data_IF_842074616382
#
_entry.id   IF_842074616382
#
_cell.length_a   1.000
_cell.length_b   1.000
_cell.length_c   1.000
_cell.angle_alpha   90.00
_cell.angle_beta   90.00
_cell.angle_gamma   90.00
#
_symmetry.space_group_name_H-M   'P 1'
#
loop_
_entity.id
_entity.type
_entity.pdbx_description
1 polymer ?
#
# COMPACT_ATOMS: atom_id res chain seq x y z
N UNK A 1 2.78 0.96 -18.92
CA UNK A 1 2.61 2.68 -18.91
C UNK A 1 4.08 2.66 -17.95
N UNK A 2 4.85 3.45 -18.50
CA UNK A 2 6.15 4.09 -18.34
C UNK A 2 6.17 5.25 -17.13
N UNK A 3 6.67 4.96 -15.97
CA UNK A 3 6.70 5.59 -14.98
C UNK A 3 7.58 7.32 -14.49
N UNK A 4 7.37 8.57 -14.78
CA UNK A 4 8.08 9.02 -14.67
C UNK A 4 8.57 9.26 -12.94
N UNK A 5 9.64 9.91 -12.55
CA UNK A 5 9.74 10.11 -11.45
C UNK A 5 10.41 11.29 -11.48
N UNK A 6 10.06 12.44 -10.79
CA UNK A 6 10.33 13.52 -10.50
C UNK A 6 11.66 13.55 -9.55
N UNK A 7 12.07 14.87 -8.65
CA UNK A 7 13.34 15.19 -8.48
C UNK A 7 12.89 14.34 -6.75
N UNK A 8 11.68 15.36 -6.24
CA UNK A 8 11.18 15.21 -5.30
C UNK A 8 11.02 13.66 -4.87
N UNK A 9 10.16 12.95 -5.97
CA UNK A 9 9.87 11.64 -5.85
C UNK A 9 11.01 10.55 -5.32
N UNK A 10 11.93 10.71 -6.43
CA UNK A 10 13.39 10.28 -6.17
C UNK A 10 13.78 10.38 -4.72
N UNK A 11 13.77 11.11 -4.32
CA UNK A 11 14.27 12.04 -2.78
C UNK A 11 13.66 11.28 -1.79
N UNK A 12 12.48 11.23 -2.39
CA UNK A 12 11.72 10.43 -0.76
C UNK A 12 11.48 8.86 -0.87
N UNK A 13 11.93 8.12 -2.28
CA UNK A 13 12.59 6.94 -2.86
C UNK A 13 13.77 6.45 -2.05
N UNK A 14 14.75 7.53 -1.66
CA UNK A 14 15.80 7.42 -1.54
C UNK A 14 16.40 7.30 -0.11
N UNK A 15 15.41 7.73 0.11
CA UNK A 15 14.90 8.06 2.23
C UNK A 15 14.49 6.83 2.47
N UNK A 16 13.90 6.31 1.78
CA UNK A 16 12.86 5.08 2.14
C UNK A 16 13.66 4.09 1.81
N UNK A 17 14.69 3.80 1.07
CA UNK A 17 15.60 2.68 0.64
C UNK A 17 14.58 1.89 -0.69
N UNK A 18 13.88 3.05 -1.22
CA UNK A 18 12.71 2.33 -2.68
C UNK A 18 14.04 2.48 -3.79
N UNK A 19 14.04 1.28 -5.08
CA UNK A 19 14.71 1.62 -6.00
C UNK A 19 13.15 1.65 -7.23
N UNK A 20 14.03 2.57 -7.87
CA UNK A 20 13.35 3.53 -9.14
C UNK A 20 12.39 1.42 -10.27
N UNK A 21 13.48 0.85 -9.94
CA UNK A 21 12.92 -0.66 -10.95
C UNK A 21 11.94 -1.20 -9.94
N UNK A 22 12.34 -1.18 -8.47
CA UNK A 22 11.11 -2.35 -7.40
C UNK A 22 9.42 -1.25 -8.15
N UNK A 23 9.71 0.44 -8.49
CA UNK A 23 8.55 0.91 -8.06
C UNK A 23 8.05 0.74 -9.80
N UNK A 24 8.84 0.38 -10.38
CA UNK A 24 8.73 0.17 -12.02
C UNK A 24 7.67 -1.01 -11.95
N UNK A 25 8.30 -2.04 -11.27
CA UNK A 25 7.37 -3.28 -11.28
C UNK A 25 6.46 -3.35 -10.43
N UNK A 26 6.26 -2.32 -9.84
CA UNK A 26 4.64 -2.49 -8.17
C UNK A 26 3.74 -1.65 -10.28
N UNK A 27 3.99 -0.76 -10.32
CA UNK A 27 3.08 0.39 -11.38
C UNK A 27 3.00 -0.85 -12.33
N UNK A 28 3.77 -1.52 -13.23
CA UNK A 28 3.74 -2.61 -14.10
C UNK A 28 2.90 -3.96 -13.90
N UNK A 29 2.82 -4.01 -13.26
CA UNK A 29 1.91 -5.54 -12.33
C UNK A 29 0.70 -4.86 -12.10
N UNK A 30 0.20 -3.45 -11.12
CA UNK A 30 -0.67 -2.90 -11.15
C UNK A 30 -1.36 -2.47 -12.63
N UNK A 31 -0.93 -1.97 -13.62
CA UNK A 31 -1.54 -2.05 -15.01
C UNK A 31 -1.82 -3.29 -15.71
N UNK A 32 -1.23 -4.36 -15.70
CA UNK A 32 -1.47 -5.28 -16.21
C UNK A 32 -2.20 -5.91 -15.80
N UNK A 33 -2.83 -6.02 -14.10
CA UNK A 33 -3.54 -6.98 -13.85
C UNK A 33 -4.74 -6.01 -13.02
N UNK A 34 -5.04 -4.82 -13.23
CA UNK A 34 -5.76 -3.92 -12.72
C UNK A 34 -6.07 -3.63 -11.44
N UNK A 35 -4.96 -4.71 -10.70
CA UNK A 35 -4.87 -4.66 -8.89
C UNK A 35 -4.61 -3.56 -8.42
N UNK A 36 -4.89 -2.41 -8.79
CA UNK A 36 -5.21 -1.25 -7.91
C UNK A 36 -6.44 -0.52 -7.41
N UNK A 37 -5.63 0.86 -6.66
CA UNK A 37 -6.79 1.73 -6.47
C UNK A 37 -7.04 3.02 -7.07
N UNK A 38 -8.06 3.78 -7.52
CA UNK A 38 -7.73 4.92 -8.11
C UNK A 38 -8.82 5.62 -7.54
N UNK A 39 -8.44 7.29 -7.76
CA UNK A 39 -9.48 8.26 -7.39
C UNK A 39 -9.31 9.27 -7.95
N UNK A 40 -9.93 10.35 -8.44
CA UNK A 40 -9.38 11.53 -9.20
C UNK A 40 -8.34 11.58 -10.24
N UNK A 41 -8.17 10.82 -10.85
CA UNK A 41 -6.87 10.50 -11.62
C UNK A 41 -5.69 10.36 -11.30
N UNK A 42 -5.69 9.92 -9.63
CA UNK A 42 -4.62 9.26 -9.02
C UNK A 42 -5.00 7.80 -8.64
N UNK A 43 -3.64 7.14 -9.08
CA UNK A 43 -3.43 5.32 -8.76
C UNK A 43 -2.65 4.89 -7.44
N UNK A 44 -2.96 4.15 -6.65
CA UNK A 44 -2.13 3.85 -5.81
C UNK A 44 -2.45 2.11 -6.11
N UNK A 45 -0.87 1.98 -6.24
CA UNK A 45 -0.23 0.26 -6.67
C UNK A 45 -0.03 -0.30 -5.66
N UNK A 46 0.68 -1.22 -5.71
CA UNK A 46 1.33 -2.38 -4.23
C UNK A 46 1.61 -3.67 -5.15
N UNK A 47 2.95 -3.84 -4.34
CA UNK A 47 3.28 -5.53 -4.90
C UNK A 47 4.15 -5.61 -3.48
N UNK A 48 3.76 -7.13 -3.21
CA UNK A 48 5.18 -7.38 -2.36
C UNK A 48 6.59 -8.26 -3.15
N UNK A 49 7.28 -7.70 -2.93
CA UNK A 49 8.56 -7.76 -3.51
C UNK A 49 9.81 -8.50 -2.48
N UNK A 50 9.86 -9.62 -2.59
CA UNK A 50 10.65 -10.11 -1.27
C UNK A 50 9.95 -10.05 0.08
N UNK A 51 10.35 -9.65 0.82
CA UNK A 51 9.72 -9.57 2.55
C UNK A 51 9.00 -8.03 2.55
N UNK A 52 9.50 -7.11 1.59
CA UNK A 52 8.69 -5.60 1.48
C UNK A 52 7.04 -5.29 0.89
N UNK A 53 6.16 -4.74 0.73
CA UNK A 53 5.27 -4.55 0.53
C UNK A 53 5.57 -3.31 -0.08
N UNK A 54 5.67 -2.85 -1.46
CA UNK A 54 6.11 -1.76 -1.69
C UNK A 54 4.96 -1.16 -2.22
N UNK A 55 4.74 0.10 -2.33
CA UNK A 55 3.37 1.37 -2.86
C UNK A 55 4.02 2.19 -3.67
N UNK A 56 3.62 2.33 -4.70
CA UNK A 56 3.34 3.67 -5.71
C UNK A 56 2.20 4.56 -5.76
N UNK A 57 2.28 5.99 -5.59
CA UNK A 57 1.21 6.78 -5.76
C UNK A 57 1.12 7.11 -7.01
N UNK A 58 0.58 7.56 -8.11
CA UNK A 58 0.83 8.28 -9.48
C UNK A 58 -0.39 8.65 -9.81
N UNK A 59 -0.06 9.33 -10.70
CA UNK A 59 -1.14 10.04 -11.92
C UNK A 59 -1.41 9.10 -12.80
N UNK A 60 -2.63 9.36 -13.56
CA UNK A 60 -3.00 8.79 -14.73
C UNK A 60 -2.04 8.60 -16.42
N UNK A 61 -1.10 9.98 -15.87
CA UNK A 61 -0.05 10.13 -16.81
C UNK A 61 1.54 9.33 -16.91
N UNK A 62 1.09 8.89 -15.64
CA UNK A 62 2.54 8.12 -15.24
C UNK A 62 3.44 8.68 -14.08
N UNK A 63 3.14 9.75 -13.73
CA UNK A 63 3.89 11.03 -13.23
C UNK A 63 4.07 10.24 -11.69
N UNK A 64 4.80 9.35 -11.07
CA UNK A 64 4.90 9.06 -9.70
C UNK A 64 5.06 10.51 -8.50
N UNK A 65 3.94 10.15 -7.87
CA UNK A 65 4.21 11.81 -6.37
C UNK A 65 4.62 11.04 -5.69
N UNK A 66 4.57 10.00 -5.08
CA UNK A 66 5.23 9.03 -3.72
C UNK A 66 5.13 7.62 -3.65
N UNK A 67 6.46 7.09 -2.96
CA UNK A 67 6.32 5.78 -2.67
C UNK A 67 6.97 5.32 -1.61
N UNK A 68 6.20 4.18 -1.14
CA UNK A 68 6.81 4.05 0.09
C UNK A 68 6.64 2.69 0.39
N UNK A 69 6.79 2.03 1.83
CA UNK A 69 6.74 0.18 1.66
C UNK A 69 6.68 -0.33 3.29
N UNK A 70 6.63 -1.05 4.13
CA UNK A 70 6.69 -2.07 4.80
C UNK A 70 6.72 -3.11 4.86
N UNK A 71 7.55 -4.41 5.61
CA UNK A 71 7.59 -5.41 5.54
C UNK A 71 6.66 -6.15 6.21
N UNK A 72 5.29 -5.44 7.26
CA UNK A 72 4.47 -6.63 7.52
C UNK A 72 3.76 -7.21 6.09
N UNK A 73 3.03 -8.47 6.67
CA UNK A 73 2.44 -9.38 5.65
C UNK A 73 1.16 -9.23 5.80
N UNK A 74 0.32 -8.55 4.89
CA UNK A 74 -1.22 -8.30 4.45
C UNK A 74 -2.23 -9.39 4.84
N UNK A 75 -2.97 -9.77 5.78
CA UNK A 75 -3.18 -10.90 5.93
C UNK A 75 -4.85 -10.35 5.52
N UNK A 76 -6.06 -11.18 5.99
CA UNK A 76 -7.21 -10.95 5.27
C UNK A 76 -8.06 -9.57 6.21
N UNK A 77 -9.47 -8.95 5.75
CA UNK A 77 -9.97 -8.25 6.27
C UNK A 77 -10.32 -8.71 7.55
N UNK A 78 -10.80 -7.62 8.65
CA UNK A 78 -11.40 -8.23 9.36
C UNK A 78 -12.75 -7.42 9.71
N UNK A 79 -13.97 -7.93 9.42
CA UNK A 79 -15.07 -7.63 9.87
C UNK A 79 -15.31 -6.59 11.19
N UNK A 80 -15.74 -5.05 11.44
CA UNK A 80 -16.03 -4.85 12.30
C UNK A 80 -17.31 -4.15 11.85
N UNK A 81 -17.99 -4.12 13.84
CA UNK A 81 -19.49 -4.65 14.04
C UNK A 81 -19.69 -3.25 13.57
N UNK A 82 -19.35 -2.05 13.34
CA UNK A 82 -19.75 -0.87 13.10
C UNK A 82 -19.80 -0.71 10.97
N UNK A 83 -20.22 0.44 11.08
CA UNK A 83 -20.63 0.59 9.54
C UNK A 83 -19.62 1.03 8.74
N UNK A 84 -19.02 0.41 7.81
CA UNK A 84 -17.70 0.65 7.33
C UNK A 84 -17.53 2.06 6.58
N UNK A 85 -17.06 2.65 6.99
CA UNK A 85 -16.95 4.05 6.08
C UNK A 85 -16.49 3.81 4.68
N UNK A 86 -17.04 5.10 3.74
CA UNK A 86 -17.15 4.87 2.50
C UNK A 86 -15.59 5.49 2.30
N UNK A 87 -14.58 4.90 2.19
CA UNK A 87 -13.22 5.92 1.09
C UNK A 87 -13.39 6.27 0.18
N UNK A 88 -12.41 6.94 -0.45
CA UNK A 88 -12.63 7.76 -1.57
C UNK A 88 -11.95 7.04 -2.66
N UNK A 89 -11.20 6.06 -2.26
CA UNK A 89 -11.00 4.93 -3.28
C UNK A 89 -12.04 3.90 -3.79
N UNK A 90 -11.36 3.78 -5.05
CA UNK A 90 -12.08 3.00 -5.98
C UNK A 90 -11.12 1.56 -6.16
N UNK A 91 -11.42 0.46 -6.09
CA UNK A 91 -10.77 -0.70 -6.79
C UNK A 91 -10.81 -0.74 -8.29
N UNK A 92 -10.16 -0.86 -8.81
CA UNK A 92 -9.78 -0.88 -10.25
C UNK A 92 -10.59 -2.04 -10.81
N UNK A 93 -9.50 -3.11 -9.95
CA UNK A 93 -9.60 -4.55 -10.64
C UNK A 93 -11.86 -5.01 -10.41
N UNK A 94 -12.37 -4.26 -8.78
CA UNK A 94 -13.70 -5.04 -8.73
C UNK A 94 -14.79 -3.91 -9.35
N UNK A 95 -14.45 -2.79 -10.02
CA UNK A 95 -15.20 -1.50 -10.02
C UNK A 95 -15.93 -1.20 -9.03
N UNK A 96 -15.39 -1.50 -7.76
CA UNK A 96 -16.27 -0.95 -6.49
C UNK A 96 -15.65 -0.38 -5.77
N UNK A 97 -16.31 0.62 -4.86
CA UNK A 97 -16.14 1.57 -3.95
C UNK A 97 -15.33 0.73 -2.25
N UNK A 98 -13.95 1.08 -2.14
CA UNK A 98 -13.29 0.51 -1.04
C UNK A 98 -13.36 1.09 0.23
N UNK A 99 -13.44 0.98 0.93
CA UNK A 99 -13.90 0.51 2.59
C UNK A 99 -13.00 1.38 3.59
N UNK A 100 -12.63 2.00 4.85
CA UNK A 100 -12.07 2.15 5.48
C UNK A 100 -12.30 0.79 6.37
N UNK A 101 -11.74 -0.04 6.31
CA UNK A 101 -12.02 -0.79 7.52
C UNK A 101 -10.45 -1.34 8.52
N UNK A 102 -10.12 -2.83 8.94
CA UNK A 102 -9.17 -2.95 9.43
C UNK A 102 -8.48 -4.23 8.73
N UNK A 103 -7.68 -4.75 8.87
CA UNK A 103 -6.89 -5.99 8.05
C UNK A 103 -5.84 -6.76 8.90
N UNK A 104 -5.52 -8.13 9.70
CA UNK A 104 -4.58 -8.63 9.97
C UNK A 104 -3.40 -8.46 9.55
N UNK A 105 -2.27 -7.99 10.04
CA UNK A 105 -1.07 -7.85 9.60
C UNK A 105 0.12 -8.97 10.37
N UNK A 106 0.72 -9.65 9.74
CA UNK A 106 1.85 -10.16 10.56
C UNK A 106 3.72 -9.80 10.15
N UNK A 107 4.39 -9.85 11.31
CA UNK A 107 5.60 -9.33 11.09
C UNK A 107 6.21 -10.12 12.09
N UNK A 108 7.25 -10.88 11.98
CA UNK A 108 8.34 -11.62 13.20
C UNK A 108 7.23 -12.85 13.63
N UNK A 109 6.31 -13.13 13.13
CA UNK A 109 4.96 -13.93 13.48
C UNK A 109 3.92 -13.65 14.72
N UNK A 110 4.38 -11.82 14.81
CA UNK A 110 3.40 -11.37 15.83
C UNK A 110 1.88 -11.08 14.79
N UNK A 111 1.37 -11.29 14.71
CA UNK A 111 -0.23 -10.68 14.14
C UNK A 111 -0.90 -10.10 15.09
N UNK A 112 -1.70 -8.35 14.52
CA UNK A 112 -2.29 -7.61 14.78
C UNK A 112 -2.87 -7.07 14.22
N UNK A 113 -4.27 -6.60 14.18
CA UNK A 113 -5.04 -5.99 13.60
C UNK A 113 -4.73 -4.35 13.38
N UNK A 114 -4.97 -3.88 12.13
CA UNK A 114 -4.30 -2.65 12.00
C UNK A 114 -5.75 -1.90 11.01
N UNK A 115 -5.75 -0.43 10.99
CA UNK A 115 -6.52 0.01 10.05
C UNK A 115 -5.79 -0.33 8.34
N UNK A 116 -6.58 -0.33 7.53
CA UNK A 116 -6.39 0.11 5.94
C UNK A 116 -7.75 -0.21 5.40
N UNK A 117 -7.13 0.07 3.79
CA UNK A 117 -8.49 0.52 3.12
C UNK A 117 -8.57 -1.28 2.52
N UNK A 118 -9.88 -1.63 2.43
CA UNK A 118 -9.95 -2.79 1.64
C UNK A 118 -11.02 -2.35 0.96
N UNK A 119 -10.91 -3.45 -0.08
CA UNK A 119 -12.29 -3.86 -1.06
C UNK A 119 -13.34 -4.60 -0.72
N UNK A 120 -14.35 -4.34 -0.65
CA UNK A 120 -15.65 -5.23 0.01
C UNK A 120 -15.68 -6.60 -0.91
N UNK A 121 -15.32 -6.09 -2.31
CA UNK A 121 -15.11 -7.70 -3.25
C UNK A 121 -14.32 -8.68 -3.52
N UNK A 122 -13.20 -8.07 -3.63
CA UNK A 122 -11.89 -9.04 -3.55
C UNK A 122 -11.08 -9.54 -2.40
N UNK A 123 -11.96 -8.19 -1.31
CA UNK A 123 -10.86 -8.44 -0.30
C UNK A 123 -9.09 -7.97 -0.10
N UNK A 124 -8.99 -7.24 -1.27
CA UNK A 124 -7.99 -6.60 -1.30
C UNK A 124 -7.80 -5.46 -0.17
N UNK A 125 -6.15 -5.53 1.02
CA UNK A 125 -5.84 -4.81 2.03
C UNK A 125 -4.70 -3.95 1.20
N UNK A 126 -5.37 -2.68 1.77
CA UNK A 126 -4.37 -1.26 1.41
C UNK A 126 -3.88 -1.02 2.69
N UNK A 127 -2.15 -0.07 2.46
CA UNK A 127 -2.20 0.43 3.64
C UNK A 127 -2.03 2.01 2.78
N UNK A 128 -2.31 2.94 3.77
CA UNK A 128 -1.83 4.41 3.54
C UNK A 128 -0.50 4.95 3.54
N UNK A 129 0.08 5.87 3.11
CA UNK A 129 1.05 6.80 3.17
C UNK A 129 1.55 6.57 4.74
N UNK A 130 0.82 7.09 5.13
CA UNK A 130 0.80 7.90 6.44
C UNK A 130 1.11 6.78 7.50
N UNK A 131 0.40 5.40 7.41
CA UNK A 131 0.33 4.32 8.31
C UNK A 131 1.95 3.63 8.56
N UNK A 132 2.17 3.52 6.48
CA UNK A 132 2.92 3.09 6.03
C UNK A 132 4.37 3.31 7.19
N UNK A 133 4.34 4.76 6.64
CA UNK A 133 6.01 5.52 6.92
C UNK A 133 5.78 6.17 9.05
N UNK A 134 4.44 6.36 9.11
CA UNK A 134 4.60 5.80 10.52
C UNK A 134 4.28 5.19 11.89
N UNK A 135 2.40 4.67 11.98
CA UNK A 135 2.31 3.60 12.65
C UNK A 135 3.07 2.50 12.71
N UNK A 136 3.19 2.26 11.23
CA UNK A 136 3.36 0.65 11.23
C UNK A 136 5.11 0.19 11.14
N UNK A 137 5.68 1.67 10.61
CA UNK A 137 6.99 1.56 10.49
C UNK A 137 7.48 1.37 12.58
N UNK A 138 6.83 2.25 13.20
CA UNK A 138 7.29 2.60 14.36
C UNK A 138 7.00 1.00 14.99
N UNK A 139 6.09 0.15 14.76
CA UNK A 139 5.62 -1.51 15.46
C UNK A 139 6.65 -1.93 14.62
N UNK A 140 6.92 -2.16 13.40
CA UNK A 140 8.07 -3.51 13.17
C UNK A 140 9.61 -3.08 13.88
N UNK A 141 9.92 -1.48 14.16
CA UNK A 141 10.99 -1.36 14.76
C UNK A 141 10.84 -1.72 16.45
N UNK A 142 9.79 -1.37 16.56
CA UNK A 142 9.33 -2.16 18.57
C UNK A 142 9.28 -3.68 18.17
N UNK A 143 9.32 -4.34 16.99
CA UNK A 143 9.29 -5.52 17.22
C UNK A 143 10.99 -6.43 17.32
N UNK A 144 11.73 -5.66 15.95
CA UNK A 144 12.85 -5.78 15.88
C UNK A 144 13.84 -5.44 17.39
N UNK A 145 13.58 -4.47 17.93
CA UNK A 145 14.13 -3.99 19.20
C UNK A 145 13.87 -5.18 20.43
N UNK A 146 12.70 -5.97 20.49
CA UNK A 146 12.41 -6.96 21.13
C UNK A 146 12.87 -8.28 20.57
N UNK A 147 13.61 -8.54 19.68
CA UNK A 147 14.28 -9.65 19.25
C UNK A 147 16.02 -9.68 19.42
N UNK A 148 15.85 -8.52 19.86
CA UNK A 148 17.34 -8.38 19.91
C UNK A 148 17.80 -8.32 21.60
#
# INVERSE_FOLDING_TARGET
MQPKFSDNAKDLMGKRGLKEADITEVISSAESTNRKLVKDGINLAKKRIGEVTAYAVYKDDGEVQTAYSHRMVLGEPVKTTDEPEASEWVCKHCNEKAIQGSANMTYMGVTRTGPAIVCPKCGDVWLEEYLATMTIAAAEGLFEKKKA
#
